data_IF_378587792544
#
_entry.id   IF_378587792544
#
_cell.length_a   1.000
_cell.length_b   1.000
_cell.length_c   1.000
_cell.angle_alpha   90.00
_cell.angle_beta   90.00
_cell.angle_gamma   90.00
#
_symmetry.space_group_name_H-M   'P 1'
#
loop_
_entity.id
_entity.type
_entity.pdbx_description
1 polymer ?
#
# COMPACT_ATOMS: atom_id res chain seq x y z
N UNK A 1 -15.11 40.67 -0.68
CA UNK A 1 -14.75 40.22 0.66
C UNK A 1 -16.02 39.14 0.63
N UNK A 2 -15.00 37.92 1.52
CA UNK A 2 -15.36 36.59 1.25
C UNK A 2 -16.98 36.68 2.60
N UNK A 3 -17.57 35.93 2.57
CA UNK A 3 -19.05 35.86 3.24
C UNK A 3 -18.82 35.75 4.70
N UNK A 4 -17.80 34.68 4.76
CA UNK A 4 -16.99 34.99 6.45
C UNK A 4 -16.36 35.96 7.18
N UNK A 5 -15.97 37.15 6.73
CA UNK A 5 -15.91 38.37 6.89
C UNK A 5 -14.20 38.09 7.39
N UNK A 6 -13.66 37.01 7.04
CA UNK A 6 -12.10 37.02 7.24
C UNK A 6 -11.01 37.30 5.67
N UNK A 7 -10.05 38.35 6.06
CA UNK A 7 -9.15 39.02 4.99
C UNK A 7 -8.36 37.75 5.07
N UNK A 8 -7.93 37.56 3.52
CA UNK A 8 -6.93 36.49 2.98
C UNK A 8 -6.20 37.02 2.32
N UNK A 9 -5.00 36.98 1.96
CA UNK A 9 -3.74 37.26 1.10
C UNK A 9 -4.49 36.55 -0.35
N UNK A 10 -3.92 37.18 -1.36
CA UNK A 10 -4.41 36.53 -2.47
C UNK A 10 -3.60 37.11 -3.77
N UNK A 11 -2.80 35.53 -4.25
CA UNK A 11 -2.73 35.89 -5.35
C UNK A 11 -2.86 35.42 -6.87
N UNK A 12 -3.27 35.89 -7.87
CA UNK A 12 -3.58 35.84 -9.32
C UNK A 12 -2.41 35.12 -10.15
N UNK A 13 -2.49 34.03 -11.02
CA UNK A 13 -1.24 34.10 -12.01
C UNK A 13 -1.79 33.21 -13.17
N UNK A 14 -1.11 32.36 -14.34
CA UNK A 14 -1.53 32.39 -15.49
C UNK A 14 -0.62 30.87 -15.17
N UNK A 15 -1.14 29.82 -15.52
CA UNK A 15 -0.77 28.71 -15.57
C UNK A 15 -1.63 27.98 -17.33
N UNK A 16 -1.13 27.24 -17.98
CA UNK A 16 -1.89 26.77 -19.19
C UNK A 16 -2.47 27.33 -19.73
N UNK A 17 -2.21 28.83 -20.12
CA UNK A 17 -3.55 29.48 -20.45
C UNK A 17 -4.98 30.03 -19.60
N UNK A 18 -4.59 29.48 -18.69
CA UNK A 18 -5.98 29.72 -17.66
C UNK A 18 -5.61 30.59 -16.01
N UNK A 19 -6.41 31.21 -15.97
CA UNK A 19 -6.11 32.42 -14.90
C UNK A 19 -6.68 31.50 -14.13
N UNK A 20 -5.40 31.35 -12.81
CA UNK A 20 -6.30 30.82 -11.42
C UNK A 20 -5.64 31.83 -10.34
N UNK A 21 -6.36 31.65 -9.09
CA UNK A 21 -6.22 32.54 -8.02
C UNK A 21 -5.70 31.37 -6.61
N UNK A 22 -5.10 31.47 -5.90
CA UNK A 22 -4.61 30.99 -4.69
C UNK A 22 -3.98 31.82 -3.85
N UNK A 23 -4.97 31.41 -2.37
CA UNK A 23 -4.97 32.10 -1.05
C UNK A 23 -3.02 31.99 -0.92
N UNK A 24 -2.80 32.86 -0.31
CA UNK A 24 -1.34 32.66 0.56
C UNK A 24 -1.85 33.03 2.13
N UNK A 25 -2.59 32.76 2.58
CA UNK A 25 -2.86 32.73 4.28
C UNK A 25 -3.78 33.71 4.43
N UNK A 26 -4.53 33.80 5.58
CA UNK A 26 -5.62 34.19 6.45
C UNK A 26 -5.04 35.53 7.07
N UNK A 27 -5.24 36.11 7.10
CA UNK A 27 -4.93 37.87 8.12
C UNK A 27 -6.05 37.65 9.18
N UNK A 28 -5.34 37.90 10.50
CA UNK A 28 -3.65 38.45 10.72
C UNK A 28 -2.65 36.74 11.43
N UNK A 29 -3.38 36.11 10.75
CA UNK A 29 -2.29 34.55 11.30
C UNK A 29 -0.76 34.31 10.21
N UNK A 30 -0.95 35.14 8.79
CA UNK A 30 -0.29 35.12 8.39
C UNK A 30 0.40 36.69 7.99
N UNK A 31 1.62 37.00 8.53
CA UNK A 31 2.16 38.25 8.13
C UNK A 31 2.36 38.82 6.84
N UNK A 32 2.84 40.01 6.88
CA UNK A 32 2.94 40.49 5.39
C UNK A 32 4.17 40.12 4.58
N UNK A 33 4.89 39.71 5.79
CA UNK A 33 6.24 39.23 5.34
C UNK A 33 6.46 37.86 4.97
N UNK A 34 5.44 36.96 5.72
CA UNK A 34 5.42 35.55 5.30
C UNK A 34 4.69 35.53 4.19
N UNK A 35 3.75 36.48 3.48
CA UNK A 35 3.04 36.20 2.44
C UNK A 35 3.78 36.98 1.05
N UNK A 36 4.54 37.82 1.45
CA UNK A 36 5.55 37.64 0.44
C UNK A 36 6.54 37.26 0.14
N UNK A 37 7.24 36.25 1.16
CA UNK A 37 8.08 34.85 0.89
C UNK A 37 7.22 33.73 0.13
N UNK A 38 5.88 33.36 0.96
CA UNK A 38 5.27 32.36 0.00
C UNK A 38 4.68 32.72 -1.65
N UNK A 39 4.62 34.13 -1.55
CA UNK A 39 4.35 34.44 -3.22
C UNK A 39 5.74 34.12 -4.22
N UNK A 40 7.05 34.33 -3.67
CA UNK A 40 8.44 34.11 -4.31
C UNK A 40 8.54 33.20 -4.48
N UNK A 41 8.44 31.71 -3.49
CA UNK A 41 8.07 30.50 -3.68
C UNK A 41 7.13 30.03 -4.99
N UNK A 42 6.22 30.40 -4.80
CA UNK A 42 5.27 30.34 -5.78
C UNK A 42 5.41 30.44 -7.25
N UNK A 43 6.33 31.83 -7.54
CA UNK A 43 6.99 32.15 -8.68
C UNK A 43 7.82 31.61 -9.18
N UNK A 44 8.50 30.85 -8.30
CA UNK A 44 9.63 29.93 -8.63
C UNK A 44 8.95 28.23 -9.33
N UNK A 45 8.35 28.14 -8.46
CA UNK A 45 7.21 26.98 -8.86
C UNK A 45 6.73 27.03 -10.22
N UNK A 46 6.31 28.36 -10.52
CA UNK A 46 5.74 28.58 -11.45
C UNK A 46 6.86 29.03 -12.97
N UNK A 47 7.96 29.40 -12.62
CA UNK A 47 9.23 29.54 -13.79
C UNK A 47 9.83 27.84 -14.10
N UNK A 48 9.78 27.00 -12.79
CA UNK A 48 9.75 25.97 -13.23
C UNK A 48 9.23 24.78 -13.90
N UNK A 49 7.71 25.36 -14.16
CA UNK A 49 6.68 24.89 -15.04
C UNK A 49 5.87 24.08 -14.13
N UNK A 50 5.65 24.24 -12.54
CA UNK A 50 4.98 22.83 -11.58
C UNK A 50 4.04 23.91 -11.29
N UNK A 51 2.50 23.37 -11.35
CA UNK A 51 1.14 24.10 -10.80
C UNK A 51 1.08 23.99 -9.21
N UNK A 52 1.22 25.28 -8.88
CA UNK A 52 1.25 25.07 -7.06
C UNK A 52 0.14 25.37 -6.87
N UNK A 53 -1.42 25.02 -7.61
CA UNK A 53 -2.38 24.73 -6.79
C UNK A 53 -2.33 23.15 -6.76
N UNK A 54 -2.19 22.20 -7.65
CA UNK A 54 -1.83 20.68 -7.48
C UNK A 54 -0.91 20.57 -6.72
N UNK A 55 0.00 21.07 -6.31
CA UNK A 55 0.97 20.92 -5.15
C UNK A 55 0.31 20.82 -4.16
N UNK A 56 -0.46 21.98 -3.58
CA UNK A 56 -1.19 22.52 -2.38
C UNK A 56 -2.30 21.93 -2.26
N UNK A 57 -2.70 20.86 -3.35
CA UNK A 57 -4.27 19.64 -3.06
C UNK A 57 -3.50 18.74 -2.58
N UNK A 58 -2.31 18.39 -3.31
CA UNK A 58 -1.73 17.39 -3.02
C UNK A 58 -1.45 17.36 -1.73
N UNK A 59 -0.32 18.31 -0.65
CA UNK A 59 -0.08 18.77 0.56
C UNK A 59 -1.61 18.78 1.21
N UNK A 60 -2.36 19.06 1.14
CA UNK A 60 -3.91 19.61 1.64
C UNK A 60 -4.49 18.25 1.77
N UNK A 61 -4.35 17.35 0.71
CA UNK A 61 -5.14 16.15 0.96
C UNK A 61 -4.16 14.97 1.62
N UNK A 62 -2.71 15.07 1.65
CA UNK A 62 -2.00 14.45 2.69
C UNK A 62 -2.01 14.84 3.85
N UNK A 63 -2.47 16.55 4.26
CA UNK A 63 -2.29 17.46 5.67
C UNK A 63 -3.74 16.84 6.25
N UNK A 64 -4.84 16.44 5.34
CA UNK A 64 -6.22 16.24 5.64
C UNK A 64 -6.56 14.81 6.49
N UNK A 65 -5.31 13.67 5.57
CA UNK A 65 -5.32 13.03 6.75
C UNK A 65 -4.37 12.77 7.72
N UNK A 66 -4.67 13.69 9.41
CA UNK A 66 -4.21 14.22 9.78
C UNK A 66 -3.26 13.32 10.75
N UNK A 67 -3.53 12.21 11.10
CA UNK A 67 -2.88 10.98 11.51
C UNK A 67 -2.54 10.04 9.84
N UNK A 68 -1.13 9.71 9.46
CA UNK A 68 -0.99 8.97 8.36
C UNK A 68 -1.17 7.73 9.01
N UNK A 69 -2.39 6.47 8.26
CA UNK A 69 -2.82 5.72 8.69
C UNK A 69 -1.68 4.48 9.04
N UNK A 70 -1.35 4.36 10.12
CA UNK A 70 -0.77 3.22 10.25
C UNK A 70 -0.53 1.69 9.62
N UNK A 71 0.24 1.18 9.38
CA UNK A 71 0.16 0.15 8.80
C UNK A 71 -0.90 -1.06 9.56
N UNK A 72 -0.87 -0.91 10.77
CA UNK A 72 -1.88 -1.62 11.83
C UNK A 72 -3.60 -1.41 10.52
N UNK A 73 -3.94 0.06 11.13
CA UNK A 73 -5.39 0.21 10.96
C UNK A 73 -5.39 -0.24 9.48
N UNK A 74 -4.74 -0.02 8.44
CA UNK A 74 -4.74 -0.32 7.12
C UNK A 74 -5.24 -2.00 6.71
N UNK A 75 -4.04 -2.83 7.46
CA UNK A 75 -4.25 -4.18 7.95
C UNK A 75 -5.80 -4.75 8.43
N UNK A 76 -6.00 -3.93 9.50
CA UNK A 76 -7.21 -4.04 10.24
C UNK A 76 -8.71 -3.90 8.74
N UNK A 77 -8.17 -2.60 8.36
CA UNK A 77 -9.24 -2.63 7.27
C UNK A 77 -9.54 -3.01 6.22
N UNK A 78 -8.44 -3.86 5.95
CA UNK A 78 -8.34 -4.65 4.53
C UNK A 78 -8.87 -5.70 5.09
N UNK A 79 -8.58 -6.45 6.30
CA UNK A 79 -9.00 -8.01 6.97
C UNK A 79 -10.21 -7.78 7.12
N UNK A 80 -11.04 -6.46 7.19
CA UNK A 80 -12.61 -6.84 7.51
C UNK A 80 -13.20 -6.30 6.33
N UNK A 81 -12.58 -6.35 5.16
CA UNK A 81 -13.24 -6.03 3.72
C UNK A 81 -13.21 -7.48 3.62
N UNK A 82 -11.87 -8.52 3.64
CA UNK A 82 -11.40 -9.45 2.99
C UNK A 82 -11.97 -10.65 4.14
N UNK A 83 -12.75 -10.50 4.76
CA UNK A 83 -13.12 -11.31 6.18
C UNK A 83 -14.99 -12.31 5.67
N UNK A 84 -15.42 -11.43 4.79
CA UNK A 84 -16.71 -11.68 4.39
C UNK A 84 -16.60 -12.50 3.44
N UNK A 85 -15.66 -12.68 2.26
CA UNK A 85 -15.07 -14.06 1.43
C UNK A 85 -14.73 -15.06 2.15
N UNK A 86 -13.73 -15.04 2.97
CA UNK A 86 -13.26 -16.42 3.91
C UNK A 86 -14.42 -16.56 4.84
N UNK A 87 -14.06 -18.30 5.41
CA UNK A 87 -14.02 -19.03 6.42
C UNK A 87 -13.64 -18.32 7.53
N UNK A 88 -14.49 -17.91 8.79
CA UNK A 88 -14.23 -17.27 10.08
C UNK A 88 -12.98 -17.78 11.19
N UNK A 89 -12.87 -19.11 10.51
CA UNK A 89 -11.56 -19.14 11.53
C UNK A 89 -10.23 -19.18 10.71
N UNK A 90 -10.32 -19.17 9.27
CA UNK A 90 -9.09 -18.70 8.38
C UNK A 90 -8.97 -17.32 8.71
N UNK A 91 -9.94 -16.07 8.64
CA UNK A 91 -9.53 -14.92 8.73
C UNK A 91 -9.52 -14.93 10.06
N UNK A 92 -9.88 -15.28 11.24
CA UNK A 92 -9.29 -15.21 12.55
C UNK A 92 -7.90 -15.66 12.72
N UNK A 93 -7.46 -16.60 11.79
CA UNK A 93 -6.62 -17.45 11.83
C UNK A 93 -5.14 -16.20 11.15
N UNK A 94 -4.99 -15.90 9.84
CA UNK A 94 -4.51 -14.51 9.57
C UNK A 94 -4.72 -13.19 10.24
N UNK A 95 -5.21 -12.85 10.78
CA UNK A 95 -5.49 -11.57 11.81
C UNK A 95 -4.50 -11.95 12.90
N UNK A 96 -4.27 -13.04 13.76
CA UNK A 96 -3.39 -13.50 15.06
C UNK A 96 -1.99 -14.01 14.36
N UNK A 97 -1.97 -14.11 13.22
CA UNK A 97 -0.39 -14.52 12.59
C UNK A 97 0.17 -12.70 12.36
N UNK A 98 -0.52 -11.63 11.85
CA UNK A 98 0.02 -10.62 11.71
C UNK A 98 0.18 -9.76 12.86
N UNK A 99 -1.19 -10.19 13.90
CA UNK A 99 -0.53 -9.33 15.21
C UNK A 99 0.48 -10.30 16.03
N UNK A 100 1.05 -11.50 15.69
CA UNK A 100 2.01 -11.69 16.44
C UNK A 100 3.57 -11.73 15.99
N UNK A 101 3.29 -11.31 14.45
CA UNK A 101 4.73 -11.37 13.86
C UNK A 101 4.81 -10.29 13.26
N UNK A 102 4.18 -9.35 12.07
CA UNK A 102 4.07 -8.11 11.65
C UNK A 102 4.31 -7.02 12.52
N UNK A 103 3.08 -6.69 13.01
CA UNK A 103 2.40 -5.50 13.84
C UNK A 103 3.60 -5.18 14.73
N UNK A 104 4.19 -5.99 15.22
CA UNK A 104 5.39 -5.89 16.59
C UNK A 104 6.39 -4.89 16.03
N UNK A 105 6.76 -5.39 14.69
CA UNK A 105 7.88 -4.76 13.78
C UNK A 105 7.76 -3.60 13.33
N UNK A 106 6.26 -3.44 12.69
CA UNK A 106 5.79 -2.02 11.32
C UNK A 106 4.68 -1.50 12.06
N UNK A 107 3.70 -2.24 12.56
CA UNK A 107 2.63 -2.07 12.75
C UNK A 107 1.83 -0.59 13.12
N UNK A 108 2.98 0.14 14.04
CA UNK A 108 2.73 1.86 14.36
C UNK A 108 3.25 2.85 13.44
N UNK A 109 4.04 1.90 12.33
CA UNK A 109 4.89 2.55 11.25
C UNK A 109 3.48 2.99 10.54
N UNK A 110 3.61 4.75 10.10
CA UNK A 110 2.86 4.97 8.84
C UNK A 110 3.35 4.13 7.70
N UNK A 111 2.25 3.89 6.89
CA UNK A 111 1.89 2.60 5.60
C UNK A 111 3.16 3.74 4.58
N UNK A 112 3.20 4.83 3.98
CA UNK A 112 4.05 5.71 3.77
C UNK A 112 5.46 5.55 3.91
N UNK A 113 5.70 5.48 5.12
CA UNK A 113 7.27 5.59 5.09
C UNK A 113 7.92 4.18 5.62
N UNK A 114 7.15 3.28 5.30
CA UNK A 114 7.76 1.56 5.32
C UNK A 114 8.52 1.43 4.09
N UNK A 115 9.82 1.04 4.48
CA UNK A 115 10.41 0.80 3.61
C UNK A 115 11.21 -0.92 3.35
N UNK A 116 11.22 -1.31 1.93
CA UNK A 116 11.24 -2.96 2.15
C UNK A 116 12.18 -3.78 3.29
N UNK A 117 13.51 -3.49 3.47
CA UNK A 117 13.99 -4.05 4.59
C UNK A 117 13.61 -4.05 6.11
N UNK A 118 12.74 -3.26 6.74
CA UNK A 118 11.76 -3.22 7.58
C UNK A 118 10.99 -4.36 7.42
N UNK A 119 10.59 -4.63 6.42
CA UNK A 119 9.32 -5.53 6.07
C UNK A 119 10.77 -7.26 6.19
N UNK A 120 11.90 -7.09 5.54
CA UNK A 120 12.53 -8.17 5.40
C UNK A 120 12.93 -8.35 6.76
N UNK A 121 13.21 -7.83 7.35
CA UNK A 121 14.12 -7.85 8.96
C UNK A 121 12.67 -8.11 9.82
N UNK A 122 11.62 -8.25 9.44
CA UNK A 122 9.72 -8.66 10.14
C UNK A 122 10.45 -10.37 9.85
N UNK A 123 9.90 -10.22 8.79
CA UNK A 123 9.83 -11.78 7.99
C UNK A 123 10.97 -13.06 8.41
N UNK A 124 12.28 -12.25 8.51
CA UNK A 124 13.47 -13.12 8.67
C UNK A 124 13.34 -13.61 10.07
N UNK A 125 12.51 -12.74 11.22
CA UNK A 125 12.31 -13.46 12.66
C UNK A 125 11.59 -14.54 12.46
N UNK A 126 10.37 -14.67 11.42
CA UNK A 126 9.90 -15.96 11.48
C UNK A 126 10.75 -17.07 10.82
N UNK A 127 11.38 -16.63 9.76
CA UNK A 127 12.39 -18.08 9.02
C UNK A 127 13.32 -18.39 9.87
N UNK A 128 13.85 -17.64 10.88
CA UNK A 128 14.87 -17.88 12.14
C UNK A 128 13.86 -19.11 13.28
N UNK A 129 12.26 -19.13 13.04
CA UNK A 129 11.35 -20.05 13.86
C UNK A 129 11.52 -21.11 13.41
N UNK A 130 11.75 -21.15 11.78
CA UNK A 130 11.46 -22.92 11.37
C UNK A 130 10.54 -23.06 10.22
N UNK A 131 9.80 -21.65 10.74
CA UNK A 131 8.14 -21.88 9.84
C UNK A 131 8.17 -21.12 8.35
N UNK A 132 8.73 -21.69 7.38
CA UNK A 132 9.15 -20.97 6.18
C UNK A 132 7.72 -20.66 5.17
N UNK A 133 6.72 -22.09 5.48
CA UNK A 133 5.29 -21.67 4.74
C UNK A 133 4.84 -20.56 5.25
N UNK A 134 4.99 -20.28 6.85
CA UNK A 134 4.18 -18.85 7.90
C UNK A 134 4.59 -18.06 7.06
N UNK A 135 6.36 -17.96 7.14
CA UNK A 135 6.78 -16.51 6.43
C UNK A 135 6.68 -16.28 4.96
N UNK A 136 6.22 -17.33 4.37
CA UNK A 136 5.93 -17.00 2.34
C UNK A 136 4.18 -16.51 2.90
N UNK A 137 3.42 -16.96 3.79
CA UNK A 137 1.98 -16.47 3.97
C UNK A 137 2.08 -15.33 4.42
N UNK A 138 2.71 -14.71 5.42
CA UNK A 138 2.59 -13.60 5.60
C UNK A 138 3.05 -12.61 5.07
N UNK A 139 3.91 -12.58 4.24
CA UNK A 139 5.17 -11.58 2.68
C UNK A 139 3.45 -11.21 2.17
N UNK A 140 3.06 -12.42 1.69
CA UNK A 140 2.05 -12.66 0.87
C UNK A 140 0.63 -11.81 1.24
N UNK A 141 0.42 -11.91 2.84
CA UNK A 141 -0.60 -10.58 3.76
C UNK A 141 -0.36 -9.31 3.48
N UNK A 142 1.19 -9.08 3.95
CA UNK A 142 1.74 -7.66 3.76
C UNK A 142 1.79 -7.34 2.61
N UNK A 143 1.95 -8.09 1.26
CA UNK A 143 1.72 -7.48 0.20
C UNK A 143 0.18 -7.16 -0.17
N UNK A 144 -0.34 -8.11 0.55
CA UNK A 144 -1.58 -8.07 -0.09
C UNK A 144 -2.92 -6.70 0.60
N UNK A 145 -2.08 -5.87 1.97
CA UNK A 145 -2.33 -5.24 2.54
C UNK A 145 -1.66 -3.61 1.98
N UNK A 146 -0.43 -4.14 1.62
CA UNK A 146 0.20 -2.71 0.45
C UNK A 146 -0.66 -2.58 -0.76
N UNK A 147 -1.13 -3.28 -1.65
CA UNK A 147 -1.79 -3.17 -2.71
C UNK A 147 -2.97 -2.17 -2.40
N UNK A 148 -3.40 -2.56 -1.26
CA UNK A 148 -4.73 -2.50 -0.64
C UNK A 148 -4.49 -0.71 -0.54
N UNK A 149 -3.24 0.02 0.31
CA UNK A 149 -3.23 0.97 0.74
C UNK A 149 -2.77 1.79 -0.61
N UNK A 150 -2.39 1.00 -1.72
CA UNK A 150 -2.42 1.88 -2.92
C UNK A 150 -3.37 1.63 -3.60
N UNK A 151 -4.32 1.00 -3.83
CA UNK A 151 -5.37 1.10 -4.18
C UNK A 151 -6.61 2.75 -3.84
N UNK A 152 -6.42 2.97 -2.32
CA UNK A 152 -6.80 3.55 -1.62
C UNK A 152 -6.45 5.14 -1.78
N UNK A 153 -5.23 5.10 -2.14
CA UNK A 153 -4.66 6.41 -2.25
C UNK A 153 -3.63 6.62 -1.00
N UNK A 154 -3.07 5.59 -0.35
CA UNK A 154 -2.56 5.84 1.28
C UNK A 154 -0.90 5.58 1.03
N UNK A 155 -0.77 4.57 -0.28
CA UNK A 155 0.88 4.44 -0.34
C UNK A 155 0.95 5.15 -1.85
N UNK A 156 2.22 4.85 -2.22
CA UNK A 156 2.55 5.34 -3.85
C UNK A 156 2.64 4.05 -4.59
N UNK A 157 3.47 3.03 -3.61
CA UNK A 157 3.83 1.76 -3.87
C UNK A 157 3.93 0.58 -3.03
N UNK A 158 4.19 -0.77 -4.20
CA UNK A 158 4.12 -1.48 -2.71
C UNK A 158 6.01 -1.80 -2.95
N UNK A 159 6.30 -2.20 -1.50
CA UNK A 159 7.67 -2.79 -1.43
C UNK A 159 8.11 -3.95 -1.34
N UNK A 160 6.75 -4.96 -1.57
CA UNK A 160 7.16 -6.26 -1.51
C UNK A 160 7.33 -6.99 -2.48
N UNK A 161 7.05 -6.11 -3.60
CA UNK A 161 7.25 -7.02 -4.96
C UNK A 161 8.71 -7.06 -5.27
N UNK A 162 9.63 -6.40 -4.67
CA UNK A 162 11.38 -6.14 -4.47
C UNK A 162 11.93 -7.32 -3.79
N UNK A 163 11.15 -7.68 -2.84
CA UNK A 163 11.52 -8.77 -1.97
C UNK A 163 11.02 -10.11 -2.58
N UNK A 164 10.71 -10.26 -3.96
CA UNK A 164 9.95 -11.30 -4.09
C UNK A 164 11.62 -12.52 -4.77
N UNK A 165 12.08 -13.22 -3.74
CA UNK A 165 13.01 -14.34 -4.14
C UNK A 165 14.13 -14.08 -2.64
N UNK A 166 14.01 -12.69 -1.63
CA UNK A 166 14.83 -12.63 -1.15
C UNK A 166 15.12 -13.80 -0.14
N UNK A 167 13.50 -14.49 0.25
CA UNK A 167 13.16 -15.70 1.25
C UNK A 167 13.70 -16.81 0.21
N UNK A 168 13.67 -17.53 2.05
CA UNK A 168 14.48 -18.89 1.42
C UNK A 168 12.90 -19.63 0.73
N UNK A 169 12.59 -20.53 -0.45
CA UNK A 169 11.46 -21.16 -0.59
C UNK A 169 11.77 -22.41 0.49
N UNK A 170 9.64 -22.31 0.87
CA UNK A 170 9.65 -23.41 1.33
C UNK A 170 9.63 -24.50 0.37
N UNK A 171 10.12 -25.85 1.10
CA UNK A 171 10.43 -26.56 -0.24
C UNK A 171 9.59 -27.35 -0.74
N UNK A 172 9.26 -27.32 -1.98
CA UNK A 172 7.89 -27.58 -2.98
C UNK A 172 7.77 -29.08 -2.46
N UNK A 173 6.79 -29.06 -1.60
CA UNK A 173 5.97 -30.89 -1.56
C UNK A 173 5.52 -31.18 -2.71
N UNK A 174 5.83 -31.94 -4.11
CA UNK A 174 5.28 -32.22 -5.36
C UNK A 174 4.24 -33.11 -5.05
N UNK A 175 2.22 -32.83 -5.23
CA UNK A 175 1.67 -33.59 -4.74
C UNK A 175 1.76 -34.46 -6.21
N UNK A 176 1.46 -35.65 -6.38
CA UNK A 176 1.53 -36.37 -7.44
C UNK A 176 0.09 -36.16 -8.16
N UNK A 177 0.39 -35.76 -9.57
CA UNK A 177 -0.20 -35.55 -10.62
C UNK A 177 -1.52 -36.55 -10.84
N UNK A 178 -2.96 -36.22 -10.62
CA UNK A 178 -4.04 -37.15 -10.88
C UNK A 178 -3.95 -38.31 -11.88
N UNK A 179 -3.19 -37.77 -12.86
CA UNK A 179 -2.58 -38.31 -14.16
C UNK A 179 -2.61 -40.16 -14.04
N UNK A 180 -3.27 -41.05 -13.08
CA UNK A 180 -3.47 -42.35 -13.29
C UNK A 180 -5.16 -42.70 -13.22
N UNK A 181 -5.28 -42.92 -14.43
CA UNK A 181 -6.25 -43.91 -15.16
C UNK A 181 -6.13 -43.80 -16.96
N UNK A 182 -5.17 -44.29 -17.36
CA UNK A 182 -5.14 -44.39 -18.96
C UNK A 182 -4.16 -45.50 -19.42
N UNK A 183 -4.52 -46.92 -19.20
CA UNK A 183 -3.57 -48.00 -19.74
C UNK A 183 -4.38 -49.14 -19.25
N UNK A 184 -5.33 -49.71 -19.05
CA UNK A 184 -5.57 -51.10 -19.07
C UNK A 184 -6.68 -52.03 -20.26
N UNK A 185 -6.79 -51.64 -21.42
CA UNK A 185 -7.32 -52.98 -22.25
C UNK A 185 -6.63 -53.69 -22.96
N UNK A 186 -5.58 -54.29 -22.81
CA UNK A 186 -5.29 -55.38 -24.34
C UNK A 186 -6.16 -56.53 -24.10
N UNK A 187 -7.19 -56.26 -25.34
CA UNK A 187 -8.07 -57.72 -25.45
C UNK A 187 -7.23 -58.52 -25.90
N UNK A 188 -6.46 -60.21 -25.91
CA UNK A 188 -6.37 -60.88 -26.36
C UNK A 188 -6.94 -61.78 -27.42
N UNK A 189 -6.54 -61.74 -28.36
CA UNK A 189 -7.23 -62.71 -29.77
C UNK A 189 -7.29 -63.89 -29.23
N UNK A 190 -8.47 -64.30 -29.43
CA UNK A 190 -9.35 -65.56 -29.53
C UNK A 190 -8.70 -66.58 -30.75
N UNK A 191 -7.62 -67.17 -30.92
CA UNK A 191 -7.25 -68.04 -32.00
C UNK A 191 -8.68 -68.88 -32.62
N UNK A 192 -8.65 -68.63 -33.85
CA UNK A 192 -9.38 -69.58 -34.91
C UNK A 192 -9.47 -71.25 -34.40
N UNK A 193 -10.13 -71.86 -33.82
CA UNK A 193 -9.52 -73.26 -34.25
C UNK A 193 -10.99 -73.86 -35.46
N UNK A 194 -10.53 -74.94 -36.69
CA UNK A 194 -10.67 -75.17 -37.00
C UNK A 194 -9.63 -75.27 -38.41
#
# INVERSE_FOLDING_TARGET
>A
MNPDGRRYWRMSYRFAEKQKTLSLGVYPAVTLAEARKRRDEIKEQLANGVDPSVERRASKAAAALGTDPTFEVIAREWHALKSSAWVASYSKLILSRLEADVFPAIGRRPIADIEPPEILAAIRKVEARGALDLAGHEMQAVGAVFRYAVATGRATRDPTQDLRGALKPAGRQQHPSCDAARGAAGLPSRGSRI
#
